data_IF_360317735338
#
_entry.id   IF_360317735338
#
_cell.length_a   1.000
_cell.length_b   1.000
_cell.length_c   1.000
_cell.angle_alpha   90.00
_cell.angle_beta   90.00
_cell.angle_gamma   90.00
#
_symmetry.space_group_name_H-M   'P 1'
#
loop_
_entity.id
_entity.type
_entity.pdbx_description
1 polymer ?
#
# COMPACT_ATOMS: atom_id res chain seq x y z
N UNK A 1 -38.23 -0.76 25.65
CA UNK A 1 -38.10 0.00 24.60
C UNK A 1 -37.02 -1.09 24.08
N UNK A 2 -36.94 -2.33 23.51
CA UNK A 2 -35.99 -2.96 22.20
C UNK A 2 -34.97 -2.52 21.84
N UNK A 3 -33.83 -2.00 22.07
CA UNK A 3 -32.62 -2.14 21.21
C UNK A 3 -32.15 -2.69 20.08
N UNK A 4 -32.87 -2.79 18.66
CA UNK A 4 -32.47 -3.39 17.55
C UNK A 4 -31.06 -3.34 17.73
N UNK A 5 -30.14 -4.39 18.30
CA UNK A 5 -28.58 -4.71 17.70
C UNK A 5 -29.20 -4.75 16.53
N UNK A 6 -28.20 -4.34 15.16
CA UNK A 6 -27.86 -4.43 13.85
C UNK A 6 -26.69 -5.30 14.35
N UNK A 7 -27.09 -6.97 13.20
CA UNK A 7 -26.18 -8.14 13.79
C UNK A 7 -24.56 -7.69 12.73
N UNK A 8 -24.28 -6.43 12.62
CA UNK A 8 -22.97 -6.32 11.99
C UNK A 8 -22.14 -5.45 12.66
N UNK A 9 -21.97 -5.40 14.17
CA UNK A 9 -20.99 -4.67 14.56
C UNK A 9 -19.57 -5.07 14.51
N UNK A 10 -19.31 -4.97 13.24
CA UNK A 10 -17.81 -4.89 13.04
C UNK A 10 -16.97 -4.42 14.05
N UNK A 11 -15.45 -5.63 14.75
CA UNK A 11 -14.84 -4.90 15.62
C UNK A 11 -14.33 -3.41 15.44
N UNK A 12 -13.97 -2.51 16.79
CA UNK A 12 -13.25 -1.17 16.40
C UNK A 12 -11.84 -1.19 15.71
N UNK A 13 -10.89 -2.52 15.94
CA UNK A 13 -10.00 -2.58 15.02
C UNK A 13 -9.73 -2.68 13.51
N UNK A 14 -11.00 -3.90 13.18
CA UNK A 14 -11.36 -3.96 11.63
C UNK A 14 -11.82 -2.61 11.03
N UNK A 15 -12.36 -1.87 11.46
CA UNK A 15 -12.86 -0.47 11.31
C UNK A 15 -11.61 0.64 11.07
N UNK A 16 -10.74 0.35 12.04
CA UNK A 16 -9.92 0.96 12.01
C UNK A 16 -8.72 0.86 10.62
N UNK A 17 -8.71 -0.09 10.38
CA UNK A 17 -7.68 -0.95 9.64
C UNK A 17 -8.40 -0.99 8.03
N UNK A 18 -9.73 -0.90 7.88
CA UNK A 18 -10.60 -0.52 6.74
C UNK A 18 -10.04 0.77 6.17
N UNK A 19 -10.45 1.97 7.39
CA UNK A 19 -10.28 3.16 7.05
C UNK A 19 -8.78 3.58 7.02
N UNK A 20 -7.83 3.35 7.42
CA UNK A 20 -6.29 3.10 6.69
C UNK A 20 -6.37 2.98 5.63
N UNK A 21 -6.80 1.45 5.29
CA UNK A 21 -6.59 1.46 3.53
C UNK A 21 -7.69 2.63 2.98
N UNK A 22 -8.58 2.21 2.78
CA UNK A 22 -9.62 3.13 2.21
C UNK A 22 -8.84 4.91 2.05
N UNK A 23 -7.82 5.44 3.47
CA UNK A 23 -7.36 6.44 3.23
C UNK A 23 -6.04 6.52 2.04
N UNK A 24 -5.46 5.17 1.85
CA UNK A 24 -4.40 5.36 1.07
C UNK A 24 -4.98 5.18 -0.16
N UNK A 25 -5.95 4.83 -0.45
CA UNK A 25 -6.81 4.26 -1.56
C UNK A 25 -7.52 6.32 -2.40
N UNK A 26 -7.93 6.37 -1.33
CA UNK A 26 -8.09 8.04 -1.57
C UNK A 26 -7.22 8.97 -2.04
N UNK A 27 -5.59 8.74 -1.87
CA UNK A 27 -4.83 9.58 -2.10
C UNK A 27 -4.58 9.11 -3.61
N UNK A 28 -4.63 7.73 -4.03
CA UNK A 28 -4.02 7.27 -5.47
C UNK A 28 -5.54 7.74 -6.06
N UNK A 29 -6.75 7.80 -6.02
CA UNK A 29 -7.54 8.07 -6.51
C UNK A 29 -7.77 9.86 -6.76
N UNK A 30 -7.19 10.64 -5.80
CA UNK A 30 -7.12 12.30 -5.75
C UNK A 30 -5.73 12.11 -7.01
N UNK A 31 -4.56 11.57 -6.61
CA UNK A 31 -3.82 11.65 -7.96
C UNK A 31 -3.96 11.47 -9.42
N UNK A 32 -5.08 10.44 -9.58
CA UNK A 32 -5.46 9.46 -10.43
C UNK A 32 -6.35 11.25 -10.92
N UNK A 33 -7.78 11.43 -10.18
CA UNK A 33 -8.48 12.54 -10.43
C UNK A 33 -7.67 13.59 -10.97
N UNK A 34 -6.57 13.77 -10.38
CA UNK A 34 -5.11 15.16 -11.16
C UNK A 34 -4.72 15.20 -12.03
N UNK A 35 -4.21 13.49 -12.25
CA UNK A 35 -4.08 13.11 -13.62
C UNK A 35 -4.62 12.11 -14.29
N UNK A 36 -5.83 12.11 -14.97
CA UNK A 36 -6.57 11.21 -15.40
C UNK A 36 -6.08 10.26 -16.27
N UNK A 37 -4.90 10.38 -17.06
CA UNK A 37 -3.94 9.87 -17.87
C UNK A 37 -3.11 8.95 -17.88
N UNK A 38 -2.89 8.94 -16.21
CA UNK A 38 -1.65 8.46 -15.48
C UNK A 38 -2.12 6.61 -15.38
N UNK A 39 -3.65 6.23 -15.09
CA UNK A 39 -4.01 5.17 -14.94
C UNK A 39 -5.18 4.77 -15.72
N UNK A 40 -5.69 3.79 -16.10
CA UNK A 40 -6.59 2.63 -16.69
C UNK A 40 -7.77 2.47 -15.36
N UNK A 41 -7.50 1.87 -14.65
CA UNK A 41 -8.02 1.66 -13.36
C UNK A 41 -7.07 1.73 -11.97
N UNK A 42 -8.27 1.92 -11.15
CA UNK A 42 -7.78 1.85 -9.74
C UNK A 42 -8.92 0.58 -8.81
N UNK A 43 -8.35 -0.31 -8.17
CA UNK A 43 -9.04 -1.61 -7.65
C UNK A 43 -8.40 -1.60 -6.29
N UNK A 44 -9.65 -1.91 -5.09
CA UNK A 44 -9.36 -2.62 -3.90
C UNK A 44 -9.57 -3.76 -3.64
N UNK A 45 -8.70 -4.91 -2.90
CA UNK A 45 -8.70 -6.12 -2.45
C UNK A 45 -9.17 -6.92 -3.63
N UNK A 46 -7.73 -6.84 -3.62
CA UNK A 46 -7.46 -7.45 -5.49
C UNK A 46 -7.05 -8.99 -5.08
N UNK A 47 -7.94 -9.97 -5.07
CA UNK A 47 -7.87 -11.29 -4.66
C UNK A 47 -6.26 -11.72 -5.56
N UNK A 48 -6.38 -11.17 -7.46
CA UNK A 48 -5.49 -11.81 -8.15
C UNK A 48 -3.84 -12.22 -8.40
N UNK A 49 -3.38 -10.94 -7.12
CA UNK A 49 -2.52 -10.41 -7.34
C UNK A 49 -1.81 -10.78 -5.63
N UNK A 50 -2.66 -11.76 -5.26
CA UNK A 50 -1.88 -12.52 -3.97
C UNK A 50 -1.59 -11.92 -2.91
N UNK A 51 -0.22 -11.30 -2.16
CA UNK A 51 -0.04 -10.52 -1.58
C UNK A 51 0.00 -9.12 -1.45
N UNK A 52 -0.06 -8.49 -2.64
CA UNK A 52 -0.07 -7.06 -2.90
C UNK A 52 -1.47 -6.43 -3.03
N UNK A 53 -2.73 -7.24 -2.41
CA UNK A 53 -3.82 -6.80 -2.84
C UNK A 53 -4.55 -5.83 -2.56
N UNK A 54 -4.19 -5.46 -1.32
CA UNK A 54 -4.91 -4.31 -0.71
C UNK A 54 -5.38 -2.76 -1.06
N UNK A 55 -4.62 -2.22 -2.46
CA UNK A 55 -4.99 -1.30 -3.28
C UNK A 55 -3.82 -1.62 -4.28
N UNK A 56 -4.34 -1.59 -5.75
CA UNK A 56 -3.69 -1.78 -6.92
C UNK A 56 -4.11 -1.05 -7.94
N UNK A 57 -3.33 -0.72 -9.12
CA UNK A 57 -3.48 0.51 -10.22
C UNK A 57 -3.15 0.07 -11.20
N UNK A 58 -4.02 0.34 -12.38
CA UNK A 58 -2.33 0.03 -13.37
C UNK A 58 -2.68 1.40 -14.50
N UNK A 59 -1.57 1.27 -14.44
CA UNK A 59 -0.36 2.63 -15.21
C UNK A 59 -1.03 2.32 -16.85
N UNK A 60 -1.28 3.78 -17.02
CA UNK A 60 -1.63 3.57 -18.68
C UNK A 60 -0.45 3.16 -19.89
N UNK A 61 0.69 3.42 -19.01
CA UNK A 61 2.08 3.04 -19.85
C UNK A 61 2.28 1.78 -19.98
N UNK A 62 1.88 0.60 -19.53
CA UNK A 62 1.89 -0.54 -18.86
C UNK A 62 2.51 -0.60 -17.32
N UNK A 63 2.30 -2.20 -16.50
CA UNK A 63 2.38 -2.13 -15.63
C UNK A 63 1.64 -2.01 -14.64
N UNK A 64 1.67 -2.43 -13.28
CA UNK A 64 0.89 -2.12 -11.66
C UNK A 64 1.72 -1.25 -11.06
N UNK A 65 0.74 -0.64 -10.02
CA UNK A 65 1.45 -0.17 -8.88
C UNK A 65 0.55 -1.11 -7.58
N UNK A 66 0.78 -1.42 -6.72
CA UNK A 66 0.62 -2.16 -5.85
C UNK A 66 0.92 -1.59 -4.17
N UNK A 67 0.10 -1.55 -3.67
CA UNK A 67 0.29 -0.75 -2.07
C UNK A 67 -0.41 -2.12 -1.27
N UNK A 68 0.32 -2.82 -0.50
CA UNK A 68 -0.35 -3.61 0.37
C UNK A 68 -0.13 -2.86 1.74
N UNK A 69 -1.28 -3.15 2.63
CA UNK A 69 -1.48 -2.30 4.22
C UNK A 69 -1.73 -3.06 4.97
N UNK A 70 -0.67 -2.74 6.18
CA UNK A 70 -0.52 -3.28 7.31
C UNK A 70 -1.22 -2.53 8.64
N UNK A 71 -2.23 -2.19 9.25
CA UNK A 71 -2.52 -1.79 9.94
C UNK A 71 -2.28 -2.16 11.51
N UNK A 72 -2.44 -1.50 12.57
CA UNK A 72 -2.19 -1.87 13.54
C UNK A 72 -2.93 -0.83 15.12
N UNK A 73 -3.23 -1.24 15.80
CA UNK A 73 -3.79 -0.51 16.48
C UNK A 73 -3.33 0.01 17.94
N UNK A 74 -2.24 -0.53 18.30
CA UNK A 74 -0.62 0.27 19.34
C UNK A 74 -0.11 0.50 18.24
N UNK A 75 -0.02 1.51 17.08
CA UNK A 75 1.42 1.96 16.72
C UNK A 75 2.88 2.23 17.54
N UNK A 76 2.40 2.63 18.35
CA UNK A 76 3.50 3.10 18.88
C UNK A 76 4.28 2.21 19.89
N UNK A 77 3.73 0.60 20.29
CA UNK A 77 3.86 -0.18 21.22
C UNK A 77 5.15 -0.63 20.50
N UNK A 78 6.47 -0.45 21.77
CA UNK A 78 7.44 -0.97 20.86
C UNK A 78 7.71 -2.60 20.28
N UNK A 79 7.12 -3.58 20.53
CA UNK A 79 7.32 -4.93 20.57
C UNK A 79 6.42 -5.20 19.03
N UNK A 80 5.24 -3.73 19.19
CA UNK A 80 4.85 -4.06 17.55
C UNK A 80 5.52 -3.09 16.14
N UNK A 81 6.65 -2.92 16.89
CA UNK A 81 7.12 -1.87 15.83
C UNK A 81 7.67 -2.54 14.38
N UNK A 82 7.67 -2.00 13.07
CA UNK A 82 8.43 -2.14 11.78
C UNK A 82 9.90 -3.15 11.84
N UNK A 83 9.65 -3.79 12.46
CA UNK A 83 10.80 -4.65 12.30
C UNK A 83 11.64 -5.90 11.08
N UNK A 84 12.61 -6.23 10.83
CA UNK A 84 12.73 -7.03 10.12
C UNK A 84 12.43 -8.74 10.81
N UNK A 85 12.50 -8.59 12.00
CA UNK A 85 11.80 -10.18 12.38
C UNK A 85 10.19 -9.76 12.49
N UNK A 86 9.52 -8.73 12.53
CA UNK A 86 8.02 -9.13 12.10
C UNK A 86 8.10 -9.64 10.42
N UNK A 87 9.00 -8.38 9.52
CA UNK A 87 8.19 -8.82 8.58
C UNK A 87 8.74 -10.23 7.76
N UNK A 88 9.84 -11.39 9.08
CA UNK A 88 10.71 -12.41 8.74
C UNK A 88 9.99 -13.38 9.45
N UNK A 89 9.31 -13.14 10.35
CA UNK A 89 8.30 -14.03 11.56
C UNK A 89 7.82 -14.87 10.75
N UNK A 90 7.92 -16.08 10.81
CA UNK A 90 7.22 -17.34 10.71
C UNK A 90 5.99 -17.71 11.56
N UNK A 91 5.05 -17.75 11.58
CA UNK A 91 4.29 -18.29 12.49
C UNK A 91 3.57 -20.22 12.19
N UNK A 92 3.76 -20.74 13.60
CA UNK A 92 3.45 -22.48 13.25
C UNK A 92 2.26 -22.05 12.71
N UNK A 93 2.06 -23.05 11.80
CA UNK A 93 0.61 -23.72 11.21
C UNK A 93 0.63 -25.33 11.33
N UNK A 94 -0.25 -25.63 11.18
CA UNK A 94 -0.75 -27.47 11.52
C UNK A 94 0.03 -28.15 10.46
N UNK A 95 0.17 -27.25 9.16
CA UNK A 95 1.23 -28.42 8.79
C UNK A 95 3.06 -27.75 8.72
N UNK A 96 3.21 -27.19 9.88
CA UNK A 96 4.67 -26.56 9.96
C UNK A 96 4.80 -25.48 9.31
N UNK A 97 5.68 -24.54 9.79
CA UNK A 97 5.97 -23.21 10.08
C UNK A 97 5.56 -22.75 8.40
N UNK A 98 4.34 -21.47 8.86
CA UNK A 98 3.89 -20.90 7.74
C UNK A 98 5.03 -20.06 6.95
N UNK A 99 4.66 -19.51 5.78
CA UNK A 99 5.92 -18.71 4.74
C UNK A 99 5.62 -17.09 6.02
N UNK A 100 6.52 -16.44 5.88
CA UNK A 100 6.47 -15.27 6.44
C UNK A 100 5.92 -14.16 5.57
N UNK A 101 5.71 -12.65 6.19
CA UNK A 101 4.86 -11.84 5.27
C UNK A 101 5.95 -11.57 4.37
N UNK A 102 7.31 -11.56 4.56
CA UNK A 102 8.25 -11.28 3.10
C UNK A 102 8.38 -12.08 2.24
N UNK A 103 8.17 -13.23 2.80
CA UNK A 103 8.25 -14.38 1.48
C UNK A 103 6.82 -14.57 0.88
N UNK A 104 5.96 -14.62 1.92
CA UNK A 104 4.11 -14.13 0.70
C UNK A 104 4.77 -12.78 -0.24
N UNK A 105 4.67 -11.64 0.27
CA UNK A 105 5.37 -10.80 -0.82
C UNK A 105 6.05 -10.50 -1.78
N UNK A 106 7.12 -11.43 -1.36
CA UNK A 106 8.14 -11.86 -2.54
C UNK A 106 7.59 -12.46 -3.79
N UNK A 107 7.18 -13.68 -3.27
CA UNK A 107 6.28 -15.03 -3.91
C UNK A 107 5.09 -14.15 -4.88
N UNK A 108 4.58 -12.83 -4.32
CA UNK A 108 3.56 -12.11 -4.81
C UNK A 108 3.91 -11.31 -6.22
N UNK A 109 4.89 -10.51 -5.60
CA UNK A 109 5.79 -9.35 -6.04
C UNK A 109 6.49 -10.61 -7.66
N UNK A 110 6.97 -11.61 -7.67
CA UNK A 110 7.55 -12.28 -8.15
C UNK A 110 6.66 -12.98 -9.78
N UNK A 111 5.53 -13.30 -9.04
CA UNK A 111 4.84 -13.79 -9.94
C UNK A 111 3.88 -13.02 -10.99
N UNK A 112 3.81 -11.45 -10.04
CA UNK A 112 2.87 -10.28 -10.50
C UNK A 112 3.74 -9.87 -11.50
N UNK A 113 5.29 -9.53 -11.09
CA UNK A 113 6.22 -9.06 -12.15
C UNK A 113 6.12 -10.14 -13.67
N UNK A 114 6.40 -11.61 -13.80
CA UNK A 114 6.07 -11.61 -14.41
C UNK A 114 4.93 -11.65 -15.82
N UNK A 115 3.64 -11.63 -15.21
CA UNK A 115 2.42 -11.67 -15.76
C UNK A 115 2.04 -10.21 -16.46
N UNK A 116 2.28 -9.36 -15.45
CA UNK A 116 1.55 -7.73 -15.74
C UNK A 116 2.45 -6.44 -15.73
N UNK A 117 4.29 -6.88 -15.34
CA UNK A 117 4.89 -5.88 -14.90
C UNK A 117 4.93 -5.37 -14.13
N UNK A 118 5.78 -4.61 -12.69
CA UNK A 118 5.46 -3.70 -11.90
C UNK A 118 6.15 -2.65 -12.31
N UNK A 119 5.93 -1.51 -12.29
CA UNK A 119 5.83 -0.07 -11.93
C UNK A 119 6.49 0.42 -10.56
N UNK A 120 5.46 0.21 -9.45
CA UNK A 120 5.70 0.34 -8.06
C UNK A 120 5.33 -0.72 -6.99
N UNK A 121 5.84 -1.40 -5.83
CA UNK A 121 5.06 -2.34 -5.36
C UNK A 121 5.84 -1.38 -4.05
N UNK A 122 4.77 -1.62 -2.72
CA UNK A 122 4.96 -1.24 -1.35
C UNK A 122 4.33 -2.01 -0.26
N UNK A 123 4.74 -1.85 0.95
CA UNK A 123 4.15 -2.41 2.09
C UNK A 123 3.55 -0.89 2.81
N UNK A 124 2.72 -0.79 3.29
CA UNK A 124 2.32 0.51 4.06
C UNK A 124 1.69 0.18 5.14
N UNK A 125 2.08 0.85 6.43
CA UNK A 125 2.20 0.37 8.03
C UNK A 125 1.87 1.80 8.61
N UNK A 126 1.13 1.56 9.55
CA UNK A 126 1.45 2.41 10.88
C UNK A 126 1.83 2.68 11.49
N UNK A 127 2.62 1.22 11.90
CA UNK A 127 4.29 0.70 13.23
C UNK A 127 5.24 1.92 12.95
N UNK A 128 5.30 1.48 14.10
CA UNK A 128 7.06 2.95 14.03
C UNK A 128 8.09 1.93 13.37
N UNK A 129 8.70 2.49 13.11
CA UNK A 129 10.16 2.37 12.05
C UNK A 129 10.89 1.69 13.41
N UNK A 130 11.56 0.72 13.98
CA UNK A 130 12.69 0.06 14.52
C UNK A 130 13.84 0.85 13.50
N UNK A 131 14.79 1.72 14.52
CA UNK A 131 15.57 2.33 14.59
C UNK A 131 17.09 1.74 13.27
N UNK A 132 16.43 0.59 12.62
CA UNK A 132 17.15 0.12 11.74
C UNK A 132 16.66 0.44 10.52
N UNK A 133 14.97 1.05 10.42
CA UNK A 133 14.59 1.21 8.73
C UNK A 133 14.80 2.41 8.41
N UNK A 134 16.12 2.60 7.40
CA UNK A 134 16.61 3.71 6.63
C UNK A 134 15.22 4.26 5.56
N UNK A 135 14.81 5.01 5.78
CA UNK A 135 14.14 5.94 5.16
C UNK A 135 14.13 6.04 3.50
N UNK A 136 14.02 5.53 2.87
CA UNK A 136 14.45 5.33 1.54
C UNK A 136 13.81 7.11 0.96
N UNK A 137 15.10 7.55 0.66
CA UNK A 137 14.53 9.16 0.09
C UNK A 137 13.66 9.23 -0.82
N UNK A 138 12.54 9.67 -1.02
CA UNK A 138 11.93 10.37 -1.88
C UNK A 138 12.67 11.12 -2.78
N UNK A 139 13.50 10.70 -4.06
CA UNK A 139 13.94 11.62 -4.98
C UNK A 139 12.42 12.45 -5.53
N UNK A 140 12.37 13.81 -4.88
CA UNK A 140 11.99 14.52 -5.58
C UNK A 140 11.95 15.16 -6.64
N UNK A 141 11.83 14.57 -7.85
CA UNK A 141 12.76 15.12 -9.39
C UNK A 141 11.70 16.61 -9.37
N UNK A 142 12.24 17.72 -9.21
CA UNK A 142 12.01 18.82 -9.12
C UNK A 142 12.23 18.98 -10.51
N UNK A 143 11.33 18.83 -11.52
CA UNK A 143 11.63 19.65 -13.05
C UNK A 143 11.20 21.07 -12.67
N UNK A 144 12.87 21.53 -12.46
CA UNK A 144 11.88 23.18 -12.60
C UNK A 144 11.16 23.58 -13.56
N UNK A 145 9.94 24.31 -13.57
CA UNK A 145 8.72 25.08 -14.56
C UNK A 145 10.07 26.48 -15.16
N UNK A 146 10.10 26.43 -16.04
CA UNK A 146 11.14 27.53 -16.28
C UNK A 146 9.83 28.16 -17.45
N UNK A 147 9.26 29.20 -16.96
CA UNK A 147 8.36 29.82 -17.84
C UNK A 147 8.96 30.50 -19.12
N UNK A 148 8.28 30.53 -20.04
CA UNK A 148 9.10 31.01 -21.81
C UNK A 148 9.64 32.29 -21.55
N UNK A 149 10.44 32.99 -21.73
CA UNK A 149 10.72 34.33 -21.74
C UNK A 149 9.64 34.98 -23.00
N UNK A 150 8.99 35.79 -22.51
CA UNK A 150 7.99 36.46 -23.60
C UNK A 150 9.04 38.07 -24.34
N UNK A 151 9.26 37.56 -25.38
CA UNK A 151 9.94 39.21 -26.30
C UNK A 151 9.37 39.47 -26.71
N UNK A 152 8.84 40.54 -26.45
CA UNK A 152 7.89 41.53 -26.73
C UNK A 152 8.44 42.56 -27.93
N UNK A 153 7.68 42.63 -29.49
CA UNK A 153 8.25 43.25 -30.33
C UNK A 153 8.06 44.37 -30.14
N UNK A 154 8.83 45.40 -31.19
CA UNK A 154 8.99 46.94 -30.69
C UNK A 154 8.31 47.11 -32.23
#
# INVERSE_FOLDING_TARGET
>A
MAKHQHPFTVPGIRRAGDEFQDLWGIELLLEWLEHPERYDWVRFECDDVGALDDVVARRREGGLVCRQMKHTAEPDRPDLAASWSWLTKREAGAKGSRRSLLQRWADALDRTLDDEGIVDAGLFTNRRSSSTATRPSRRRRAKSFRPPRTTRPR
#
